data_IF_792906322089
#
_entry.id   IF_792906322089
#
_cell.length_a   1.000
_cell.length_b   1.000
_cell.length_c   1.000
_cell.angle_alpha   90.00
_cell.angle_beta   90.00
_cell.angle_gamma   90.00
#
_symmetry.space_group_name_H-M   'P 1'
#
loop_
_entity.id
_entity.type
_entity.pdbx_description
1 polymer ?
#
# COMPACT_ATOMS: atom_id res chain seq x y z
N UNK A 1 3.93 14.44 5.62
CA UNK A 1 2.66 14.48 6.06
C UNK A 1 1.22 13.88 4.72
N UNK A 2 0.52 12.82 5.21
CA UNK A 2 0.68 11.72 4.22
C UNK A 2 -1.27 12.58 4.12
N UNK A 3 -1.52 12.24 2.33
CA UNK A 3 -3.21 12.82 2.07
C UNK A 3 -3.60 11.37 2.43
N UNK A 4 -4.88 11.03 2.88
CA UNK A 4 -5.88 10.08 2.77
C UNK A 4 -7.09 10.40 2.40
N UNK A 5 -7.60 9.71 1.08
CA UNK A 5 -8.72 9.88 0.52
C UNK A 5 -9.42 8.51 0.20
N UNK A 6 -10.60 8.43 0.00
CA UNK A 6 -11.44 7.85 -0.92
C UNK A 6 -11.16 8.51 -2.43
N UNK A 7 -11.26 7.11 -3.45
CA UNK A 7 -10.81 7.39 -4.61
C UNK A 7 -11.73 8.00 -5.54
N UNK A 8 -13.30 7.67 -4.68
CA UNK A 8 -14.26 8.00 -6.20
C UNK A 8 -14.87 9.39 -5.08
N UNK A 9 -14.23 9.98 -4.19
CA UNK A 9 -14.34 11.35 -3.50
C UNK A 9 -13.77 12.77 -4.21
N UNK A 10 -12.25 11.93 -4.86
CA UNK A 10 -11.62 12.80 -5.59
C UNK A 10 -12.40 13.62 -6.83
N UNK A 11 -11.52 14.86 -6.98
CA UNK A 11 -11.99 15.92 -8.13
C UNK A 11 -10.97 14.86 -9.61
N UNK A 12 -11.57 15.03 -10.83
CA UNK A 12 -10.96 14.63 -11.61
C UNK A 12 -9.33 15.25 -11.79
N UNK A 13 -9.07 16.14 -11.04
CA UNK A 13 -8.00 17.19 -11.37
C UNK A 13 -6.96 16.39 -10.18
N UNK A 14 -7.96 15.94 -8.96
CA UNK A 14 -7.12 15.45 -8.11
C UNK A 14 -6.69 14.11 -8.12
N UNK A 15 -7.89 13.18 -9.01
CA UNK A 15 -7.35 12.13 -9.03
C UNK A 15 -6.07 11.82 -10.28
N UNK A 16 -6.18 12.69 -11.61
CA UNK A 16 -5.12 12.50 -12.25
C UNK A 16 -3.51 13.15 -11.40
N UNK A 17 -3.58 14.04 -10.45
CA UNK A 17 -2.46 14.28 -9.61
C UNK A 17 -1.96 13.33 -8.89
N UNK A 18 -2.83 12.42 -8.33
CA UNK A 18 -2.70 11.45 -7.75
C UNK A 18 -2.12 10.26 -8.11
N UNK A 19 -2.62 9.75 -9.37
CA UNK A 19 -2.02 8.57 -9.94
C UNK A 19 -0.44 9.42 -10.72
N UNK A 20 -0.77 10.31 -11.13
CA UNK A 20 0.68 11.10 -11.51
C UNK A 20 1.85 10.53 -10.62
N UNK A 21 1.22 11.26 -9.14
CA UNK A 21 2.71 10.81 -7.93
C UNK A 21 2.55 9.38 -8.15
N UNK A 22 1.73 8.66 -7.69
CA UNK A 22 2.19 7.26 -7.17
C UNK A 22 2.74 6.22 -8.95
N UNK A 23 2.95 6.73 -9.91
CA UNK A 23 3.55 6.06 -10.85
C UNK A 23 4.84 6.79 -11.12
N UNK A 24 5.37 7.53 -10.48
CA UNK A 24 6.62 8.51 -10.14
C UNK A 24 7.79 7.36 -9.24
N UNK A 25 6.70 7.17 -7.74
CA UNK A 25 7.07 6.50 -6.81
C UNK A 25 7.41 4.85 -7.40
N UNK A 26 6.61 4.68 -8.44
CA UNK A 26 6.45 3.18 -8.49
C UNK A 26 7.67 2.78 -9.55
N UNK A 27 8.20 3.85 -9.94
CA UNK A 27 8.73 3.87 -11.47
C UNK A 27 10.37 3.69 -10.54
N UNK A 28 10.60 4.20 -9.34
CA UNK A 28 11.59 4.34 -8.73
C UNK A 28 11.83 2.96 -7.77
N UNK A 29 10.64 2.45 -7.68
CA UNK A 29 10.68 1.26 -6.28
C UNK A 29 10.66 -0.19 -6.99
N UNK A 30 9.90 -0.29 -8.37
CA UNK A 30 10.15 -1.29 -9.22
C UNK A 30 10.45 -1.60 -10.27
N UNK A 31 11.08 -2.97 -10.59
CA UNK A 31 11.27 -2.80 -12.00
C UNK A 31 10.27 -2.92 -13.28
N UNK A 32 10.92 -2.66 -14.38
CA UNK A 32 9.75 -2.13 -15.12
C UNK A 32 8.45 -2.86 -15.71
N UNK A 33 8.46 -4.23 -14.94
CA UNK A 33 7.72 -5.47 -15.11
C UNK A 33 6.69 -5.45 -14.68
N UNK A 34 6.78 -4.93 -13.12
CA UNK A 34 5.91 -4.71 -12.03
C UNK A 34 5.32 -3.47 -12.02
N UNK A 35 5.84 -2.30 -13.31
CA UNK A 35 5.09 -0.99 -12.73
C UNK A 35 3.89 -1.04 -13.89
N UNK A 36 2.63 -1.71 -13.06
CA UNK A 36 1.20 -1.85 -13.78
C UNK A 36 0.82 -0.48 -13.64
N UNK A 37 0.62 0.82 -12.18
CA UNK A 37 -0.16 2.05 -11.96
C UNK A 37 0.29 2.99 -13.00
N UNK A 38 1.53 2.55 -14.42
CA UNK A 38 1.83 3.33 -15.08
C UNK A 38 0.64 3.74 -16.16
N UNK A 39 -0.31 2.87 -16.49
CA UNK A 39 -1.30 3.03 -17.37
C UNK A 39 -2.60 2.91 -16.85
N UNK A 40 -2.38 3.66 -15.83
CA UNK A 40 -4.09 3.85 -14.88
C UNK A 40 -4.39 5.00 -15.63
N UNK A 41 -5.01 5.47 -16.10
CA UNK A 41 -5.47 6.76 -16.83
C UNK A 41 -7.25 7.44 -15.99
N UNK A 42 -7.84 5.85 -15.39
CA UNK A 42 -9.17 6.43 -15.37
C UNK A 42 -9.16 5.47 -14.10
N UNK A 43 -10.65 5.71 -13.36
CA UNK A 43 -10.91 5.58 -11.83
C UNK A 43 -10.90 3.86 -12.08
N UNK A 44 -12.15 3.67 -12.96
CA UNK A 44 -12.51 1.90 -13.35
C UNK A 44 -11.17 1.22 -14.11
N UNK A 45 -10.16 1.95 -14.52
CA UNK A 45 -8.89 1.24 -14.48
C UNK A 45 -7.63 0.71 -13.17
N UNK A 46 -8.26 1.54 -11.72
CA UNK A 46 -7.42 1.65 -10.75
C UNK A 46 -8.80 1.02 -10.17
N UNK A 47 -9.69 0.71 -10.25
CA UNK A 47 -10.74 -0.50 -9.76
C UNK A 47 -10.34 -2.00 -10.32
N UNK A 48 -10.24 -1.69 -11.21
CA UNK A 48 -10.25 -3.50 -12.18
C UNK A 48 -8.08 -3.75 -11.70
N UNK A 49 -7.31 -2.53 -11.10
CA UNK A 49 -6.26 -3.05 -10.80
C UNK A 49 -6.25 -3.63 -9.21
N UNK A 50 -6.98 -2.80 -8.08
CA UNK A 50 -7.34 -3.09 -6.96
C UNK A 50 -8.17 -4.31 -6.99
N UNK A 51 -8.63 -5.03 -8.01
CA UNK A 51 -10.08 -5.88 -7.75
C UNK A 51 -11.14 -5.20 -6.86
N UNK A 52 -11.28 -4.17 -6.47
CA UNK A 52 -12.57 -3.42 -5.89
C UNK A 52 -13.07 -2.00 -6.35
N UNK A 53 -14.01 -1.88 -5.97
CA UNK A 53 -14.95 -0.92 -5.72
C UNK A 53 -14.52 0.38 -5.06
N UNK A 54 -14.35 -0.47 -3.85
CA UNK A 54 -14.28 0.50 -2.55
C UNK A 54 -12.82 0.68 -2.38
N UNK A 55 -12.05 1.92 -2.61
CA UNK A 55 -10.73 2.06 -3.02
C UNK A 55 -10.09 3.17 -1.75
N UNK A 56 -9.07 3.40 -1.00
CA UNK A 56 -8.54 4.08 -0.64
C UNK A 56 -7.32 4.19 -0.97
N UNK A 57 -6.89 5.56 -0.82
CA UNK A 57 -5.45 5.81 -1.50
C UNK A 57 -4.68 6.92 0.22
N UNK A 58 -3.52 6.04 0.08
CA UNK A 58 -2.59 7.15 1.59
C UNK A 58 -1.63 7.57 0.49
N UNK A 59 -1.23 8.74 0.90
CA UNK A 59 -0.14 9.35 -0.58
C UNK A 59 0.59 10.63 0.19
N UNK A 60 1.87 10.33 -0.02
CA UNK A 60 2.96 11.70 -0.14
C UNK A 60 3.63 11.56 -1.49
N UNK A 61 4.74 12.37 -0.63
CA UNK A 61 5.82 12.59 -2.33
C UNK A 61 6.75 11.40 -2.55
N UNK A 62 6.88 10.43 -1.63
CA UNK A 62 7.98 9.56 -1.84
C UNK A 62 7.16 8.13 -1.27
N UNK A 63 5.74 7.79 -1.00
CA UNK A 63 5.07 6.89 -0.44
C UNK A 63 3.93 6.77 -0.71
N UNK A 64 3.24 5.92 -1.09
CA UNK A 64 1.87 5.35 -1.19
C UNK A 64 1.45 3.96 -1.13
N UNK A 65 0.44 3.88 -0.44
CA UNK A 65 -0.82 2.77 -0.10
C UNK A 65 -1.96 2.84 -0.86
N UNK A 66 -1.93 1.73 -1.65
CA UNK A 66 -3.44 1.37 -1.95
C UNK A 66 -3.74 0.42 -1.37
N UNK A 67 -5.36 0.63 -0.49
CA UNK A 67 -5.88 -0.41 0.17
C UNK A 67 -7.15 -0.68 -0.63
N UNK A 68 -8.05 -1.72 0.02
CA UNK A 68 -9.77 -2.03 0.29
C UNK A 68 -9.70 -2.04 1.84
N UNK A 69 -11.23 -1.97 1.82
CA UNK A 69 -11.85 -2.58 3.36
C UNK A 69 -10.65 -3.83 4.17
N UNK A 70 -10.30 -4.67 3.63
CA UNK A 70 -9.99 -5.77 3.61
C UNK A 70 -8.41 -6.05 3.00
N UNK A 71 -7.76 -5.21 2.09
CA UNK A 71 -6.10 -5.35 1.90
C UNK A 71 -5.50 -3.97 1.46
N UNK A 72 -4.41 -4.30 2.29
CA UNK A 72 -3.10 -3.54 1.39
C UNK A 72 -2.77 -3.92 -0.20
N UNK A 73 -3.53 -3.41 -1.06
CA UNK A 73 -3.02 -4.10 -2.65
C UNK A 73 -1.56 -4.25 -3.13
N UNK A 74 -1.65 -2.65 -2.70
CA UNK A 74 0.28 -2.34 -2.99
C UNK A 74 0.74 -1.10 -1.97
N UNK A 75 1.94 -0.99 -1.80
CA UNK A 75 2.69 -0.17 -0.71
C UNK A 75 4.09 0.12 -1.34
N UNK A 76 4.53 0.96 -1.79
CA UNK A 76 5.75 1.67 -2.44
C UNK A 76 6.59 2.44 -1.44
N UNK A 77 7.50 3.00 -1.05
CA UNK A 77 8.57 4.16 -0.59
C UNK A 77 9.53 3.82 -1.56
N UNK A 78 10.07 5.49 -1.81
CA UNK A 78 11.50 5.53 -2.28
C UNK A 78 11.96 5.47 -1.37
N UNK A 79 11.93 6.24 -0.24
CA UNK A 79 12.80 6.35 1.01
C UNK A 79 12.73 5.50 2.15
N UNK A 80 13.37 5.23 3.27
CA UNK A 80 13.05 4.72 4.44
C UNK A 80 11.48 5.36 5.05
N UNK A 81 10.67 5.00 5.72
CA UNK A 81 9.72 6.09 6.74
C UNK A 81 10.41 6.12 7.84
N UNK A 82 9.83 7.48 8.48
CA UNK A 82 10.62 7.66 9.86
C UNK A 82 9.56 6.99 10.85
N UNK A 83 10.07 7.06 12.12
CA UNK A 83 8.63 6.62 13.13
C UNK A 83 7.83 7.38 13.32
N UNK A 84 7.31 8.43 12.59
CA UNK A 84 6.44 9.23 12.72
C UNK A 84 5.44 8.93 11.51
N UNK A 85 6.10 8.81 10.39
CA UNK A 85 5.31 8.67 9.09
C UNK A 85 4.63 6.88 9.53
N UNK A 86 5.43 6.23 10.09
CA UNK A 86 4.94 4.66 10.17
C UNK A 86 3.71 4.93 11.18
N UNK A 87 4.13 5.46 12.19
CA UNK A 87 2.85 6.09 13.09
C UNK A 87 1.41 6.29 12.52
N UNK A 88 1.88 7.67 11.75
CA UNK A 88 0.87 8.21 11.06
C UNK A 88 -0.06 6.78 9.80
N UNK A 89 0.81 6.38 9.07
CA UNK A 89 0.68 5.49 8.28
C UNK A 89 -0.21 4.18 8.92
N UNK A 90 0.02 3.62 10.20
CA UNK A 90 -0.79 2.83 10.66
C UNK A 90 -2.11 3.39 11.66
N UNK A 91 -2.31 4.87 11.78
CA UNK A 91 -3.25 5.27 12.51
C UNK A 91 -4.80 5.90 11.06
N UNK A 92 -3.89 5.79 10.02
CA UNK A 92 -4.59 5.84 8.55
C UNK A 92 -4.89 4.48 8.16
N UNK A 93 -4.37 3.72 8.29
CA UNK A 93 -5.00 2.38 8.02
C UNK A 93 -6.21 2.28 9.03
N UNK A 94 -5.41 1.77 10.44
CA UNK A 94 -6.78 1.52 11.51
C UNK A 94 -8.09 2.05 11.36
N UNK A 95 -8.36 3.40 10.74
CA UNK A 95 -9.27 3.60 9.93
C UNK A 95 -9.87 3.35 9.06
N UNK A 96 -9.31 2.47 8.00
CA UNK A 96 -9.95 2.00 6.80
C UNK A 96 -10.44 0.76 7.26
N UNK A 97 -9.76 -0.32 8.14
CA UNK A 97 -9.60 -1.57 8.45
C UNK A 97 -10.25 -1.42 9.75
N UNK A 98 -11.95 -1.27 9.89
CA UNK A 98 -12.74 -1.44 10.87
C UNK A 98 -12.18 -2.54 12.17
N UNK A 99 -11.98 -3.77 11.33
CA UNK A 99 -11.43 -5.10 12.11
C UNK A 99 -10.35 -5.03 12.60
N UNK A 100 -9.74 -4.29 12.79
CA UNK A 100 -8.03 -3.97 12.63
C UNK A 100 -7.02 -5.12 11.90
N UNK A 101 -8.00 -5.69 11.08
CA UNK A 101 -7.14 -7.10 10.41
C UNK A 101 -7.24 -6.59 9.09
N UNK A 102 -6.21 -6.94 8.69
CA UNK A 102 -6.16 -6.29 7.08
C UNK A 102 -5.13 -7.62 6.38
N UNK A 103 -4.94 -7.74 5.03
CA UNK A 103 -4.22 -9.25 4.32
C UNK A 103 -3.09 -7.52 3.74
N UNK A 104 -2.04 -8.50 2.99
CA UNK A 104 -1.11 -8.02 2.23
C UNK A 104 0.19 -9.28 1.62
N UNK A 105 0.18 -8.59 0.31
CA UNK A 105 1.67 -9.35 0.27
C UNK A 105 2.76 -8.12 -0.03
N UNK A 106 3.62 -8.63 0.98
CA UNK A 106 4.95 -7.78 1.51
C UNK A 106 6.49 -8.18 0.29
N UNK A 107 6.93 -7.58 -0.50
CA UNK A 107 8.06 -8.03 -0.80
C UNK A 107 8.93 -8.24 0.15
N UNK A 108 9.90 -9.35 0.11
CA UNK A 108 10.83 -9.80 1.28
C UNK A 108 11.72 -8.49 1.28
N UNK A 109 12.29 -7.80 -0.09
CA UNK A 109 13.76 -7.01 -0.07
C UNK A 109 12.99 -5.64 0.54
N UNK A 110 11.98 -5.64 0.36
CA UNK A 110 11.52 -4.39 1.08
C UNK A 110 10.36 -4.10 2.08
N UNK A 111 8.56 -4.11 2.29
CA UNK A 111 8.21 -3.68 3.02
C UNK A 111 7.71 -4.94 3.84
N UNK A 112 8.52 -6.68 3.39
CA UNK A 112 8.45 -7.54 4.80
C UNK A 112 9.20 -6.74 5.80
N UNK A 113 10.27 -6.41 5.18
CA UNK A 113 11.32 -5.76 6.72
C UNK A 113 10.79 -4.87 7.68
N UNK A 114 9.89 -3.89 7.28
CA UNK A 114 9.01 -2.87 7.66
C UNK A 114 7.42 -3.58 8.53
N UNK A 115 7.04 -4.62 7.80
CA UNK A 115 6.01 -5.77 8.82
C UNK A 115 6.78 -6.72 10.19
N UNK A 116 8.06 -7.13 9.78
CA UNK A 116 8.80 -7.67 10.75
C UNK A 116 9.50 -6.26 12.15
N UNK A 117 9.44 -5.32 11.74
CA UNK A 117 9.69 -4.13 12.46
C UNK A 117 8.79 -3.78 13.67
N UNK A 118 7.13 -3.54 12.36
CA UNK A 118 6.18 -3.21 13.49
C UNK A 118 6.00 -4.50 14.82
N UNK A 119 5.97 -6.04 13.98
CA UNK A 119 5.94 -6.76 14.49
C UNK A 119 6.42 -7.16 15.90
N UNK A 120 7.81 -6.89 16.05
CA UNK A 120 9.02 -6.69 16.87
C UNK A 120 8.69 -5.81 17.89
N UNK A 121 7.55 -4.77 17.94
CA UNK A 121 7.23 -3.78 18.63
C UNK A 121 5.89 -3.53 19.41
N UNK A 122 5.55 -4.68 18.49
CA UNK A 122 3.86 -5.86 19.20
C UNK A 122 2.70 -4.33 18.70
N UNK A 123 3.19 -3.71 17.81
CA UNK A 123 2.10 -2.87 17.19
C UNK A 123 1.64 -3.10 16.15
N UNK A 124 2.03 -4.85 15.63
CA UNK A 124 1.14 -5.49 14.74
C UNK A 124 1.32 -6.97 15.36
N UNK A 125 0.40 -7.94 14.66
CA UNK A 125 0.32 -9.22 15.12
C UNK A 125 -0.04 -10.26 13.88
N UNK A 126 1.11 -11.17 13.40
CA UNK A 126 1.20 -11.57 12.05
C UNK A 126 0.38 -13.19 12.10
N UNK A 127 -0.84 -12.97 11.69
CA UNK A 127 -1.45 -14.27 12.35
C UNK A 127 -1.15 -15.50 11.16
N UNK A 128 -0.68 -15.37 9.86
CA UNK A 128 -0.05 -16.35 8.92
C UNK A 128 0.65 -15.59 7.86
N UNK A 129 1.90 -16.00 7.85
CA UNK A 129 3.00 -15.64 6.57
C UNK A 129 3.16 -16.77 5.71
N UNK A 130 2.78 -16.78 4.43
CA UNK A 130 3.06 -17.72 3.30
C UNK A 130 3.91 -17.07 2.31
N UNK A 131 4.31 -17.76 1.71
CA UNK A 131 5.67 -17.20 0.46
C UNK A 131 5.22 -18.05 -0.47
N UNK A 132 5.07 -16.61 -1.62
CA UNK A 132 5.53 -16.66 -3.20
C UNK A 132 6.36 -16.44 -4.00
N UNK A 133 6.59 -16.33 -5.34
CA UNK A 133 7.37 -15.89 -6.28
C UNK A 133 6.60 -15.14 -7.42
N UNK A 134 7.39 -14.00 -7.88
CA UNK A 134 7.07 -13.54 -8.73
C UNK A 134 8.45 -12.60 -9.55
N UNK A 135 8.89 -13.30 -10.59
CA UNK A 135 9.83 -13.37 -11.25
C UNK A 135 10.98 -13.60 -10.16
N UNK A 136 11.64 -12.63 -10.09
CA UNK A 136 12.88 -13.26 -9.61
C UNK A 136 12.81 -12.06 -7.50
N UNK A 137 11.72 -12.32 -7.63
CA UNK A 137 11.30 -11.54 -5.69
C UNK A 137 10.44 -12.61 -5.37
N UNK A 138 10.42 -12.94 -3.67
CA UNK A 138 9.87 -13.35 -3.11
C UNK A 138 8.47 -12.58 -2.26
N UNK A 139 7.63 -12.89 -2.29
CA UNK A 139 6.67 -11.95 -1.63
C UNK A 139 5.85 -12.79 -0.48
N UNK A 140 5.62 -12.63 0.59
CA UNK A 140 4.86 -13.05 1.91
C UNK A 140 3.69 -12.52 2.03
N UNK A 141 2.46 -13.41 1.30
CA UNK A 141 1.09 -13.38 2.04
C UNK A 141 1.09 -13.38 3.20
N UNK A 142 0.22 -11.92 3.81
CA UNK A 142 0.45 -11.88 5.08
C UNK A 142 -1.04 -11.85 5.56
N UNK A 143 -1.33 -12.24 6.68
CA UNK A 143 -2.87 -12.00 7.39
C UNK A 143 -2.16 -11.01 8.68
N UNK A 144 -2.56 -9.91 8.95
CA UNK A 144 -2.14 -8.95 9.76
C UNK A 144 -2.83 -8.39 10.58
N UNK A 145 -3.24 -8.18 12.19
CA UNK A 145 -4.21 -7.58 13.30
C UNK A 145 -3.08 -6.61 13.81
N UNK A 146 -3.95 -5.57 13.64
CA UNK A 146 -3.33 -4.17 14.61
C UNK A 146 -3.45 -4.30 15.53
N UNK A 147 -2.66 -3.96 16.95
CA UNK A 147 -2.67 -3.96 18.39
C UNK A 147 -3.42 -2.51 18.50
#
# INVERSE_FOLDING_TARGET
MFTYLHVDCLSLRSFKAMVTNIAKIEKECYPEYMRSLQFISSRNDLKEYCESEDIFAIYNNTTYILCTKDEIVDFASISKLSLVELMEVKRLLKEVFDTNRFFLDARETTSYRLIKFLEKREEITVISDNTWEWGNETFHSLNIYFN
#
